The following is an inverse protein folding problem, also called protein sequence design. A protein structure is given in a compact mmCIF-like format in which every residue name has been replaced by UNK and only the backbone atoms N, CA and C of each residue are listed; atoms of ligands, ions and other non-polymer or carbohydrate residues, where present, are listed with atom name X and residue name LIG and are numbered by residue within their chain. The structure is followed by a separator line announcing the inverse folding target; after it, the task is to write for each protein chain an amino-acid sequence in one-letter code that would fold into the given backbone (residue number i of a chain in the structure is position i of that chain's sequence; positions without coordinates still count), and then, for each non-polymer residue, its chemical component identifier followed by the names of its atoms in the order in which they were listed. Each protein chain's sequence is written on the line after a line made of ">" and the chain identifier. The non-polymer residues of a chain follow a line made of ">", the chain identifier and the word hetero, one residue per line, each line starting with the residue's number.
data_IF_365160853113
#
_entry.id   IF_365160853113
#
_cell.length_a   1.000
_cell.length_b   1.000
_cell.length_c   1.000
_cell.angle_alpha   90.00
_cell.angle_beta   90.00
_cell.angle_gamma   90.00
#
_symmetry.space_group_name_H-M   'P 1'
#
loop_
_entity.id
_entity.type
_entity.pdbx_description
1 polymer ?
#
# COMPACT_ATOMS: atom_id res chain seq x y z
N UNK A 1 4.42 -8.90 8.31
CA UNK A 1 4.55 -9.22 7.09
C UNK A 1 5.70 -8.35 6.28
N UNK A 2 4.60 -7.50 5.79
CA UNK A 2 5.39 -6.32 4.83
C UNK A 2 7.07 -5.65 5.34
N UNK A 3 6.80 -5.34 7.10
CA UNK A 3 7.95 -5.13 7.51
C UNK A 3 9.06 -5.88 8.20
N UNK A 4 8.16 -7.32 7.57
CA UNK A 4 9.76 -8.16 7.24
C UNK A 4 10.41 -8.84 6.45
N UNK A 5 9.72 -7.94 5.03
CA UNK A 5 10.13 -8.28 3.71
C UNK A 5 11.42 -6.72 3.37
N UNK A 6 10.55 -5.56 3.74
CA UNK A 6 10.59 -4.60 3.61
C UNK A 6 11.93 -4.15 5.41
N UNK A 7 12.71 -4.06 5.85
CA UNK A 7 12.97 -3.51 6.88
C UNK A 7 12.50 -2.64 7.42
N UNK A 8 13.00 -1.24 6.04
CA UNK A 8 12.91 0.35 6.51
C UNK A 8 11.47 0.38 6.99
N UNK A 9 10.38 -0.40 6.57
CA UNK A 9 8.50 -0.07 6.94
C UNK A 9 8.33 -1.19 7.89
N UNK A 10 9.30 -1.70 8.44
CA UNK A 10 8.55 -2.07 9.82
C UNK A 10 8.36 -1.71 10.84
N UNK A 11 7.06 -1.42 11.19
CA UNK A 11 6.38 -0.69 12.60
C UNK A 11 5.29 0.21 11.80
N UNK A 12 5.73 0.63 10.30
CA UNK A 12 5.22 1.95 9.86
C UNK A 12 4.06 1.83 9.36
N UNK A 13 3.80 0.62 8.72
CA UNK A 13 2.19 0.07 7.90
C UNK A 13 1.87 -0.92 8.91
N UNK A 14 0.54 -0.07 9.02
CA UNK A 14 -0.80 -0.93 9.29
C UNK A 14 -1.98 -1.24 8.38
N UNK A 15 -3.07 -1.25 8.53
CA UNK A 15 -4.31 -1.87 7.65
C UNK A 15 -5.38 -2.37 8.56
N UNK A 16 -6.65 -2.31 7.46
CA UNK A 16 -7.68 -3.10 7.84
C UNK A 16 -7.98 -3.91 6.26
N UNK A 17 -8.98 -4.90 7.15
CA UNK A 17 -9.13 -5.56 5.52
C UNK A 17 -11.35 -5.63 5.98
N UNK A 18 -12.17 -5.26 4.96
CA UNK A 18 -13.38 -5.40 5.06
C UNK A 18 -14.08 -6.58 3.80
N UNK A 19 -14.39 -7.52 4.48
CA UNK A 19 -14.94 -8.79 3.77
C UNK A 19 -16.63 -7.89 2.87
N UNK A 20 -16.46 -8.42 1.72
CA UNK A 20 -17.24 -8.31 1.02
C UNK A 20 -17.99 -9.40 0.06
N UNK A 21 -19.38 -9.68 -0.45
CA UNK A 21 -19.95 -11.22 -0.33
C UNK A 21 -20.12 -11.20 -2.32
N UNK A 22 -17.89 -11.61 -2.05
CA UNK A 22 -17.90 -11.57 -3.64
C UNK A 22 -17.05 -13.33 -3.55
N UNK A 23 -17.16 -14.27 -4.52
CA UNK A 23 -16.39 -15.39 -4.75
C UNK A 23 -15.02 -15.29 -4.81
N UNK A 24 -14.39 -14.30 -5.79
CA UNK A 24 -13.23 -14.27 -6.08
C UNK A 24 -12.79 -12.89 -6.07
N UNK A 25 -11.40 -12.23 -6.36
CA UNK A 25 -10.32 -10.98 -6.43
C UNK A 25 -11.11 -10.07 -5.11
N UNK A 26 -10.00 -9.35 -5.01
CA UNK A 26 -9.98 -8.08 -3.43
C UNK A 26 -8.80 -7.12 -4.39
N UNK A 27 -8.92 -5.75 -3.73
CA UNK A 27 -8.23 -4.20 -4.14
C UNK A 27 -7.56 -4.01 -2.81
N UNK A 28 -6.16 -3.58 -3.04
CA UNK A 28 -5.84 -3.26 -1.94
C UNK A 28 -5.82 -1.29 -2.18
N UNK A 29 -6.28 -0.99 -0.99
CA UNK A 29 -6.09 0.75 -0.65
C UNK A 29 -5.00 1.25 -0.52
N UNK A 30 -4.32 1.95 -0.71
CA UNK A 30 -2.73 2.12 0.23
C UNK A 30 -2.41 3.41 0.04
N UNK A 31 -2.83 4.28 1.26
CA UNK A 31 -2.74 5.69 1.93
C UNK A 31 -1.35 5.74 2.49
N UNK A 32 -0.67 6.58 1.89
CA UNK A 32 1.04 6.86 2.58
C UNK A 32 0.89 8.71 2.52
N UNK A 33 2.44 8.96 3.64
CA UNK A 33 2.92 9.71 3.29
C UNK A 33 4.24 9.48 2.68
N UNK A 34 4.44 9.95 1.54
CA UNK A 34 6.41 10.28 1.06
C UNK A 34 6.85 11.15 1.84
N UNK A 35 8.21 10.58 2.07
CA UNK A 35 9.49 11.67 2.44
C UNK A 35 9.99 12.78 1.16
N UNK A 36 9.50 12.32 -0.27
CA UNK A 36 9.98 13.50 -1.12
C UNK A 36 8.47 13.75 -1.41
N UNK A 37 8.44 14.80 -2.07
CA UNK A 37 6.95 15.26 -2.91
C UNK A 37 7.12 14.36 -4.48
N UNK A 38 6.05 13.69 -4.78
CA UNK A 38 5.66 13.28 -6.37
C UNK A 38 4.55 13.42 -6.44
N UNK A 39 4.41 13.75 -7.87
CA UNK A 39 3.16 13.86 -8.43
C UNK A 39 2.45 12.80 -9.19
N UNK A 40 1.21 12.34 -9.25
CA UNK A 40 0.42 10.99 -9.67
C UNK A 40 0.91 10.63 -10.96
N UNK A 41 1.44 11.63 -12.02
CA UNK A 41 1.71 11.00 -13.36
C UNK A 41 3.59 10.35 -13.01
N UNK A 42 4.43 10.64 -11.88
CA UNK A 42 5.42 10.15 -12.12
C UNK A 42 5.65 9.22 -11.13
N UNK A 43 4.24 8.56 -9.95
CA UNK A 43 3.91 7.80 -9.30
C UNK A 43 3.79 6.29 -10.66
N UNK A 44 2.55 7.06 -11.08
CA UNK A 44 2.17 5.74 -12.46
C UNK A 44 3.46 5.28 -13.38
N UNK A 45 4.29 6.15 -13.38
CA UNK A 45 5.17 5.47 -14.53
C UNK A 45 6.12 5.15 -14.53
N UNK A 46 6.06 4.64 -12.23
CA UNK A 46 7.14 4.15 -11.57
C UNK A 46 6.21 2.79 -11.23
N UNK A 47 5.55 2.53 -11.67
CA UNK A 47 4.86 1.07 -11.52
C UNK A 47 4.22 0.78 -12.92
#
# INVERSE_FOLDING_TARGET
>A
AVGKVLPALNGKLTGMALRVPIVDVSVVDLTVRLEKAASYDEIKAAI
#
